data_IF_199743499751
#
_entry.id   IF_199743499751
#
_cell.length_a   1.000
_cell.length_b   1.000
_cell.length_c   1.000
_cell.angle_alpha   90.00
_cell.angle_beta   90.00
_cell.angle_gamma   90.00
#
_symmetry.space_group_name_H-M   'P 1'
#
loop_
_entity.id
_entity.type
_entity.pdbx_description
1 polymer ?
#
# COMPACT_ATOMS: atom_id res chain seq x y z
N UNK A 1 10.85 42.02 -15.50
CA UNK A 1 10.98 41.14 -14.02
C UNK A 1 11.37 39.81 -14.46
N UNK A 2 12.40 39.02 -14.10
CA UNK A 2 12.93 37.90 -14.22
C UNK A 2 12.34 36.37 -13.29
N UNK A 3 11.49 35.94 -13.68
CA UNK A 3 11.08 34.94 -12.93
C UNK A 3 12.05 33.52 -12.47
N UNK A 4 13.27 33.65 -12.11
CA UNK A 4 14.09 32.68 -11.56
C UNK A 4 13.21 31.69 -10.82
N UNK A 5 12.99 30.57 -11.65
CA UNK A 5 12.06 29.03 -11.24
C UNK A 5 12.76 28.98 -9.53
N UNK A 6 11.75 28.91 -8.86
CA UNK A 6 11.98 28.78 -7.27
C UNK A 6 11.50 26.82 -7.78
N UNK A 7 12.71 26.29 -7.52
CA UNK A 7 12.70 24.78 -7.29
C UNK A 7 13.10 24.66 -5.90
N UNK A 8 11.82 24.52 -5.02
CA UNK A 8 12.30 23.62 -3.75
C UNK A 8 12.97 22.78 -4.00
N UNK A 9 14.51 22.36 -2.95
CA UNK A 9 14.70 20.89 -3.34
C UNK A 9 13.71 20.34 -3.08
N UNK A 10 13.71 19.50 -3.88
CA UNK A 10 12.89 18.04 -3.25
C UNK A 10 13.67 17.16 -2.41
N UNK A 11 13.49 17.66 -1.11
CA UNK A 11 14.19 16.60 -0.44
C UNK A 11 13.12 15.20 -0.29
N UNK A 12 13.60 14.07 -0.20
CA UNK A 12 12.84 13.03 0.23
C UNK A 12 12.37 13.26 1.95
N UNK A 13 11.33 12.75 2.20
CA UNK A 13 10.57 12.59 3.19
C UNK A 13 11.71 11.81 4.18
N UNK A 14 11.92 12.14 5.13
CA UNK A 14 13.23 11.37 6.25
C UNK A 14 12.76 10.38 6.77
N UNK A 15 12.04 9.32 6.33
CA UNK A 15 11.20 8.40 6.90
C UNK A 15 11.03 8.01 7.73
N UNK A 16 10.76 9.01 8.36
CA UNK A 16 10.04 8.73 10.03
C UNK A 16 8.50 9.19 9.77
N UNK A 17 8.29 7.94 9.96
CA UNK A 17 6.79 7.81 10.10
C UNK A 17 6.09 7.86 11.23
N UNK A 18 6.20 9.10 12.10
CA UNK A 18 5.70 9.88 13.11
C UNK A 18 4.49 11.32 12.86
N UNK A 19 3.61 10.85 12.87
CA UNK A 19 2.58 11.87 12.36
C UNK A 19 1.94 11.47 11.28
N UNK A 20 0.78 12.39 11.37
CA UNK A 20 0.04 12.17 9.49
C UNK A 20 1.09 12.45 8.81
N UNK A 21 0.27 11.77 7.90
CA UNK A 21 1.30 11.82 6.06
C UNK A 21 0.52 11.16 5.17
N UNK A 22 0.93 11.13 3.81
CA UNK A 22 0.71 10.71 2.50
C UNK A 22 1.79 10.56 1.85
N UNK A 23 2.02 9.08 1.78
CA UNK A 23 3.33 8.59 1.12
C UNK A 23 2.55 8.41 -0.48
N UNK A 24 3.28 8.66 -1.41
CA UNK A 24 2.92 9.05 -3.27
C UNK A 24 3.41 7.33 -3.03
N UNK A 25 3.08 6.41 -3.63
CA UNK A 25 3.43 5.25 -4.62
C UNK A 25 3.75 4.79 -5.56
N UNK A 26 2.43 5.50 -6.50
CA UNK A 26 3.23 5.15 -7.81
C UNK A 26 1.93 6.10 -9.19
N UNK A 27 2.05 6.25 -9.93
CA UNK A 27 0.91 6.64 -10.78
C UNK A 27 0.87 5.39 -11.99
N UNK A 28 -0.79 5.11 -12.74
CA UNK A 28 -0.97 4.27 -13.69
C UNK A 28 0.14 4.45 -14.70
N UNK A 29 0.04 3.45 -15.74
CA UNK A 29 0.84 3.92 -17.00
C UNK A 29 0.30 5.01 -17.90
N UNK A 30 -1.04 5.25 -17.57
CA UNK A 30 -1.80 5.87 -18.60
C UNK A 30 -1.92 7.54 -17.85
N UNK A 31 -1.30 7.72 -16.42
CA UNK A 31 -1.18 8.95 -16.00
C UNK A 31 -2.50 9.49 -15.11
N UNK A 32 -3.71 8.08 -15.30
CA UNK A 32 -5.38 8.68 -14.85
C UNK A 32 -5.59 8.55 -13.09
N UNK A 33 -4.43 7.68 -12.84
CA UNK A 33 -4.55 7.28 -11.31
C UNK A 33 -2.84 7.38 -10.99
N UNK A 34 -3.60 7.90 -9.20
CA UNK A 34 -2.13 8.11 -8.61
C UNK A 34 -2.62 7.38 -7.43
N UNK A 35 -1.41 6.19 -6.85
CA UNK A 35 -1.45 5.35 -5.51
C UNK A 35 -1.19 5.80 -4.36
N UNK A 36 -1.34 6.28 -3.33
CA UNK A 36 -1.04 7.06 -2.07
C UNK A 36 -1.52 6.19 -0.97
N UNK A 37 -0.58 6.22 0.11
CA UNK A 37 -0.80 5.55 1.34
C UNK A 37 -1.17 6.98 1.91
N UNK A 38 -2.59 7.02 3.05
CA UNK A 38 -2.58 7.85 4.31
C UNK A 38 -2.19 7.09 5.93
N UNK A 39 -1.18 8.28 5.96
CA UNK A 39 -0.04 7.40 7.27
C UNK A 39 -1.06 8.17 8.40
N UNK A 40 -2.11 7.61 9.10
CA UNK A 40 -2.78 8.11 10.43
C UNK A 40 -2.19 7.74 11.83
N UNK A 41 -1.53 8.92 12.62
CA UNK A 41 -0.83 8.33 14.07
C UNK A 41 -2.41 8.82 14.96
N UNK A 42 -2.72 7.53 15.21
CA UNK A 42 -3.30 7.64 16.74
C UNK A 42 -2.60 7.62 18.26
N UNK A 43 -2.73 8.83 18.32
CA UNK A 43 -2.32 9.43 19.45
C UNK A 43 -2.98 8.37 20.46
N UNK A 44 -2.00 7.77 21.84
CA UNK A 44 -2.51 7.17 23.13
C UNK A 44 -3.13 6.12 22.31
N UNK A 45 -3.11 5.33 21.29
CA UNK A 45 -3.20 3.88 20.56
C UNK A 45 -2.01 2.80 20.33
N UNK A 46 -2.37 1.97 21.24
CA UNK A 46 -0.89 1.15 20.96
C UNK A 46 -1.00 0.46 19.24
N UNK A 47 -1.94 0.73 18.53
CA UNK A 47 -2.05 0.29 17.56
C UNK A 47 -1.32 1.32 16.61
N UNK A 48 -0.31 0.86 15.82
CA UNK A 48 0.29 1.27 15.26
C UNK A 48 -0.23 2.20 13.56
N UNK A 49 0.21 3.06 13.35
CA UNK A 49 -0.50 3.55 12.14
C UNK A 49 -0.65 2.72 11.12
N UNK A 50 -2.05 3.11 10.91
CA UNK A 50 -3.30 2.03 9.92
C UNK A 50 -2.93 2.73 8.23
N UNK A 51 -2.70 1.76 7.90
CA UNK A 51 -1.80 1.84 6.42
C UNK A 51 -3.61 2.01 5.80
N UNK A 52 -3.74 3.33 5.35
CA UNK A 52 -4.79 3.75 4.92
C UNK A 52 -4.87 3.80 2.90
N UNK A 53 -4.60 2.67 2.19
CA UNK A 53 -4.17 2.76 0.43
C UNK A 53 -5.22 3.56 -0.13
N UNK A 54 -4.96 4.53 -0.66
CA UNK A 54 -6.09 4.90 -1.81
C UNK A 54 -5.25 5.55 -2.95
N UNK A 55 -6.39 5.55 -3.91
CA UNK A 55 -6.23 5.61 -5.22
C UNK A 55 -6.90 7.37 -5.74
N UNK A 56 -6.27 7.83 -6.22
CA UNK A 56 -6.91 9.32 -6.96
C UNK A 56 -6.77 9.00 -7.98
N UNK A 57 -8.19 9.12 -8.84
CA UNK A 57 -8.38 9.15 -10.14
C UNK A 57 -8.50 11.01 -10.78
N UNK A 58 -7.40 10.78 -11.47
CA UNK A 58 -7.38 12.17 -11.86
C UNK A 58 -8.31 13.06 -12.87
N UNK A 59 -8.84 12.41 -13.82
CA UNK A 59 -9.71 12.58 -14.39
C UNK A 59 -10.96 13.64 -14.11
N UNK A 60 -11.39 12.51 -13.21
CA UNK A 60 -12.40 13.58 -12.27
C UNK A 60 -12.79 13.73 -10.71
N UNK A 61 -11.51 13.96 -10.60
CA UNK A 61 -11.36 14.32 -9.00
C UNK A 61 -11.53 13.26 -7.77
N UNK A 62 -11.50 12.14 -7.98
CA UNK A 62 -12.34 10.80 -7.21
C UNK A 62 -11.18 10.43 -6.46
N UNK A 63 -11.71 10.16 -4.99
CA UNK A 63 -10.82 9.24 -4.14
C UNK A 63 -11.72 8.05 -3.70
N UNK A 64 -10.70 7.13 -4.03
CA UNK A 64 -11.29 5.42 -3.61
C UNK A 64 -9.98 4.68 -2.97
N UNK A 65 -10.56 4.52 -1.65
CA UNK A 65 -9.97 3.33 -0.76
C UNK A 65 -9.81 1.88 -1.64
N UNK A 66 -8.45 1.25 -1.51
CA UNK A 66 -8.47 -0.02 -1.75
C UNK A 66 -8.93 -0.73 -0.74
N UNK A 67 -9.93 -2.21 -1.00
CA UNK A 67 -10.54 -2.87 0.23
C UNK A 67 -9.50 -3.57 0.23
N UNK A 68 -8.42 -3.36 1.39
CA UNK A 68 -7.45 -4.15 2.08
C UNK A 68 -7.96 -5.04 3.05
N UNK A 69 -9.23 -5.14 3.72
CA UNK A 69 -9.91 -5.60 4.54
C UNK A 69 -10.59 -6.97 3.78
N UNK A 70 -10.65 -6.64 2.65
CA UNK A 70 -11.14 -7.93 1.70
C UNK A 70 -9.97 -8.84 1.32
N UNK A 71 -8.81 -8.47 1.55
CA UNK A 71 -7.75 -9.45 1.13
C UNK A 71 -7.20 -10.01 2.58
N UNK A 72 -7.31 -9.18 3.63
CA UNK A 72 -7.02 -9.63 4.86
C UNK A 72 -7.78 -11.13 5.49
N UNK A 73 -8.90 -10.81 5.11
CA UNK A 73 -10.11 -11.81 5.04
C UNK A 73 -9.65 -13.07 4.92
N UNK A 74 -8.87 -13.07 3.35
CA UNK A 74 -8.09 -14.45 2.90
C UNK A 74 -6.99 -15.16 3.49
N UNK A 75 -6.99 -14.73 4.75
CA UNK A 75 -6.00 -15.50 5.57
C UNK A 75 -6.52 -15.66 6.96
N UNK A 76 -6.80 -17.51 7.26
CA UNK A 76 -7.00 -17.20 8.61
C UNK A 76 -6.90 -16.16 9.59
N UNK A 77 -7.71 -15.66 10.86
CA UNK A 77 -7.37 -15.16 12.06
C UNK A 77 -6.27 -15.69 12.99
N UNK A 78 -5.06 -16.76 12.37
CA UNK A 78 -4.46 -17.00 13.24
C UNK A 78 -2.48 -16.28 12.76
N UNK A 79 -2.75 -15.96 11.42
CA UNK A 79 -1.42 -15.02 10.81
C UNK A 79 -1.28 -14.14 11.40
N UNK A 80 -0.07 -13.05 11.95
CA UNK A 80 0.29 -12.07 10.83
C UNK A 80 0.84 -11.57 10.05
N UNK A 81 0.25 -11.04 9.13
CA UNK A 81 0.08 -10.45 8.25
C UNK A 81 0.35 -9.11 7.78
N UNK A 82 1.95 -9.29 6.64
CA UNK A 82 2.38 -7.89 6.37
C UNK A 82 2.25 -8.01 4.78
N UNK A 83 2.54 -6.73 4.42
CA UNK A 83 2.29 -6.21 2.82
C UNK A 83 2.72 -5.69 2.09
N UNK A 84 3.36 -5.02 1.26
CA UNK A 84 4.08 -4.27 0.07
C UNK A 84 3.32 -4.15 -0.75
N UNK A 85 2.84 -2.58 -0.76
CA UNK A 85 2.59 -1.79 -1.86
C UNK A 85 3.53 -1.62 -3.28
N UNK A 86 3.08 -2.81 -3.76
CA UNK A 86 4.22 -2.44 -5.21
C UNK A 86 3.80 -1.75 -6.35
N UNK A 87 2.69 -0.96 -7.03
CA UNK A 87 2.26 0.16 -7.42
C UNK A 87 1.03 -0.69 -8.41
N UNK A 88 1.30 0.31 -9.44
CA UNK A 88 0.23 -0.48 -10.45
C UNK A 88 1.04 -1.42 -11.65
N UNK A 89 0.08 -2.17 -12.23
CA UNK A 89 0.60 -3.14 -13.30
C UNK A 89 0.45 -2.35 -14.95
N UNK A 90 0.71 -3.05 -15.48
CA UNK A 90 0.74 -2.43 -17.05
C UNK A 90 -0.86 -2.60 -17.77
N UNK A 91 -1.93 -3.13 -16.50
CA UNK A 91 -3.46 -3.15 -17.37
C UNK A 91 -4.23 -2.01 -16.29
N UNK A 92 -3.45 -1.53 -15.22
CA UNK A 92 -3.95 -0.50 -14.07
C UNK A 92 -4.45 -1.22 -13.11
N UNK A 93 -4.06 -2.55 -12.38
CA UNK A 93 -4.58 -3.24 -11.47
C UNK A 93 -3.38 -2.62 -10.36
N UNK A 94 -3.72 -2.37 -9.05
CA UNK A 94 -3.13 -2.11 -8.03
C UNK A 94 -2.43 -3.43 -7.54
N UNK A 95 -1.06 -3.36 -7.42
CA UNK A 95 -0.03 -4.88 -7.06
C UNK A 95 -0.19 -4.87 -5.96
N UNK A 96 -0.63 -5.57 -4.95
CA UNK A 96 0.43 -6.11 -3.26
C UNK A 96 0.74 -7.52 -3.49
N UNK A 97 1.70 -7.57 -2.32
CA UNK A 97 2.31 -8.71 -2.08
C UNK A 97 2.07 -8.81 -0.59
N UNK A 98 1.60 -10.45 -0.05
CA UNK A 98 1.25 -10.50 1.10
C UNK A 98 1.96 -11.67 1.73
N UNK A 99 2.52 -11.45 2.91
CA UNK A 99 3.18 -12.48 3.38
C UNK A 99 2.26 -12.49 5.01
N UNK A 100 2.24 -13.78 5.20
CA UNK A 100 1.56 -14.50 6.61
C UNK A 100 2.19 -15.18 7.15
N UNK A 101 2.82 -15.58 8.41
CA UNK A 101 3.65 -15.73 9.19
C UNK A 101 2.82 -16.23 10.91
N UNK A 102 3.35 -16.82 11.87
CA UNK A 102 2.78 -17.11 13.09
C UNK A 102 3.20 -16.29 13.77
N UNK A 103 2.33 -15.41 14.76
CA UNK A 103 2.64 -14.46 15.13
C UNK A 103 2.70 -15.08 16.73
N UNK A 104 3.73 -14.17 17.34
CA UNK A 104 4.58 -14.18 18.50
C UNK A 104 3.94 -12.71 19.36
N UNK A 105 3.69 -12.93 20.68
CA UNK A 105 4.26 -11.95 21.57
C UNK A 105 5.38 -11.08 21.68
N UNK A 106 5.65 -10.10 22.76
CA UNK A 106 6.47 -9.93 23.12
C UNK A 106 7.90 -10.83 23.78
N UNK A 107 7.14 -12.00 24.61
CA UNK A 107 8.23 -12.74 25.25
C UNK A 107 8.30 -14.07 24.21
N UNK A 108 7.99 -13.93 22.54
CA UNK A 108 8.55 -14.92 22.15
C UNK A 108 7.01 -16.39 21.74
N UNK A 109 6.48 -16.25 22.63
CA UNK A 109 5.05 -16.83 22.86
C UNK A 109 3.72 -16.84 21.76
N UNK A 110 3.67 -18.27 21.28
CA UNK A 110 2.39 -18.10 20.11
C UNK A 110 1.14 -17.29 20.53
N UNK A 111 1.01 -16.16 20.26
CA UNK A 111 0.18 -15.45 20.24
C UNK A 111 -1.26 -15.57 19.68
N UNK A 112 -1.39 -16.09 18.89
CA UNK A 112 -2.23 -16.39 17.61
C UNK A 112 -2.46 -17.84 16.68
N UNK A 113 -3.28 -18.53 17.16
CA UNK A 113 -3.44 -19.69 16.17
C UNK A 113 -2.51 -19.69 15.50
N UNK A 114 -2.48 -21.58 15.21
CA UNK A 114 -1.86 -22.07 14.09
C UNK A 114 -1.93 -21.26 12.97
N UNK A 115 -0.73 -20.65 12.55
CA UNK A 115 -0.92 -19.87 11.05
C UNK A 115 0.13 -21.13 10.27
N UNK A 116 -0.09 -21.53 8.90
CA UNK A 116 0.54 -21.96 7.68
C UNK A 116 1.46 -20.25 6.89
N UNK A 117 2.72 -21.05 6.96
CA UNK A 117 2.91 -19.56 6.65
C UNK A 117 2.99 -19.66 4.91
N UNK A 118 2.60 -18.24 4.32
CA UNK A 118 2.19 -18.09 2.58
C UNK A 118 2.73 -17.11 2.55
N UNK A 119 3.11 -17.02 1.32
CA UNK A 119 3.37 -15.40 0.58
C UNK A 119 2.71 -15.70 -1.18
N UNK A 120 2.13 -14.61 -1.67
CA UNK A 120 1.27 -14.59 -2.87
C UNK A 120 0.87 -13.18 -2.84
N UNK A 121 0.94 -12.64 -3.88
CA UNK A 121 0.88 -11.05 -4.90
C UNK A 121 -0.96 -11.48 -4.99
N UNK A 122 -1.43 -10.21 -4.91
CA UNK A 122 -3.41 -9.81 -4.94
C UNK A 122 -2.86 -8.78 -6.11
N UNK A 123 -3.91 -9.04 -7.67
CA UNK A 123 -4.14 -7.74 -8.06
C UNK A 123 -5.66 -7.57 -7.50
N UNK A 124 -5.53 -5.78 -7.53
CA UNK A 124 -7.05 -5.61 -7.31
C UNK A 124 -7.24 -4.66 -8.69
N UNK A 125 -8.34 -5.13 -9.09
CA UNK A 125 -8.76 -4.11 -10.15
C UNK A 125 -9.95 -3.14 -9.69
N UNK A 126 -9.13 -1.32 -9.65
CA UNK A 126 -9.72 -0.52 -9.39
C UNK A 126 -11.05 0.15 -10.38
N UNK A 127 -11.52 -0.55 -11.20
CA UNK A 127 -12.68 -0.21 -12.60
C UNK A 127 -14.10 -1.35 -11.34
N UNK A 128 -13.52 -2.49 -11.31
CA UNK A 128 -14.79 -3.43 -11.19
C UNK A 128 -14.89 -3.87 -9.53
N UNK A 129 -13.72 -3.70 -8.67
CA UNK A 129 -13.20 -3.89 -7.36
C UNK A 129 -12.98 -5.44 -7.17
N UNK A 130 -12.48 -6.53 -8.47
CA UNK A 130 -12.10 -7.33 -8.43
C UNK A 130 -10.63 -7.90 -7.98
N UNK A 131 -10.24 -8.92 -6.96
CA UNK A 131 -9.46 -9.41 -6.54
C UNK A 131 -8.99 -10.67 -6.95
N UNK A 132 -7.84 -10.72 -7.70
CA UNK A 132 -7.18 -11.83 -8.38
C UNK A 132 -6.06 -12.06 -7.73
N UNK A 133 -5.68 -13.37 -7.10
CA UNK A 133 -4.22 -13.78 -7.21
C UNK A 133 -3.15 -13.69 -8.47
N UNK A 134 -1.86 -13.55 -8.33
CA UNK A 134 -1.00 -13.94 -8.86
C UNK A 134 0.23 -14.35 -7.88
N UNK A 135 1.16 -15.05 -8.76
CA UNK A 135 2.39 -15.15 -8.01
C UNK A 135 3.14 -13.79 -7.00
N UNK A 136 3.49 -14.52 -6.26
CA UNK A 136 4.62 -13.52 -4.99
C UNK A 136 5.53 -12.82 -6.00
N UNK A 137 6.01 -13.62 -6.93
CA UNK A 137 7.12 -13.15 -7.60
C UNK A 137 6.89 -12.03 -8.93
N UNK A 138 5.55 -11.20 -8.88
CA UNK A 138 4.82 -10.60 -9.93
C UNK A 138 5.66 -8.86 -9.53
N UNK A 139 6.08 -8.76 -10.68
CA UNK A 139 6.73 -7.71 -10.62
C UNK A 139 5.99 -6.64 -11.64
N UNK A 140 6.40 -4.59 -10.83
CA UNK A 140 5.22 -4.10 -11.81
C UNK A 140 6.55 -3.15 -12.15
N UNK A 141 6.32 -2.47 -13.37
CA UNK A 141 6.80 -1.39 -13.83
C UNK A 141 6.72 -0.24 -13.10
N UNK A 142 7.80 0.77 -12.33
CA UNK A 142 7.10 1.77 -11.79
C UNK A 142 6.65 2.53 -12.80
N UNK A 143 5.74 3.79 -12.97
CA UNK A 143 5.23 4.65 -14.33
C UNK A 143 5.60 6.11 -13.31
N UNK A 144 5.46 6.09 -12.22
CA UNK A 144 5.67 7.58 -11.41
C UNK A 144 7.74 7.59 -11.34
N UNK A 145 8.01 8.94 -12.20
CA UNK A 145 9.47 8.73 -11.74
C UNK A 145 9.32 10.26 -10.82
N UNK A 146 9.76 9.52 -10.01
CA UNK A 146 10.50 10.72 -9.04
C UNK A 146 12.18 10.72 -9.69
N UNK A 147 12.54 12.35 -10.40
CA UNK A 147 13.03 12.73 -11.04
C UNK A 147 14.02 13.59 -9.86
#
# INVERSE_FOLDING_TARGET
MNWSSFQAPIEEPTGEDFGNGVKLIDWSKDGAMLLFDVLRWNYASDAGPFDDLWIYHATHGLLQKVRLDRIFRTFDGGCDVSFERRGFSAAGEVVLRLSAKQGHDVGGEISLPRCNEKSVAWLFDPGNHRLTQASYSYSVQKWGTIR
#
